data_IF_034810090149
#
_entry.id   IF_034810090149
#
_cell.length_a   1.000
_cell.length_b   1.000
_cell.length_c   1.000
_cell.angle_alpha   90.00
_cell.angle_beta   90.00
_cell.angle_gamma   90.00
#
_symmetry.space_group_name_H-M   'P 1'
#
loop_
_entity.id
_entity.type
_entity.pdbx_description
1 polymer ?
#
# COMPACT_ATOMS: atom_id res chain seq x y z
N UNK A 1 -5.50 0.48 -9.23
CA UNK A 1 -5.83 0.24 -7.67
C UNK A 1 -4.86 1.03 -6.90
N UNK A 2 -5.37 1.24 -5.55
CA UNK A 2 -4.79 1.52 -4.59
C UNK A 2 -4.41 0.93 -3.50
N UNK A 3 -3.36 0.72 -2.97
CA UNK A 3 -2.81 0.05 -1.58
C UNK A 3 -2.79 1.07 -0.46
N UNK A 4 -3.42 1.18 0.85
CA UNK A 4 -3.27 1.83 2.10
C UNK A 4 -2.99 1.03 2.79
N UNK A 5 -1.91 0.87 3.17
CA UNK A 5 -1.28 0.09 5.25
C UNK A 5 -1.79 0.67 5.86
N UNK A 6 -2.09 0.89 6.78
CA UNK A 6 -1.76 2.33 8.21
C UNK A 6 -1.02 1.26 9.44
N UNK A 7 -0.02 1.97 9.73
CA UNK A 7 0.93 1.76 11.42
C UNK A 7 0.77 2.42 12.24
N UNK A 8 0.62 1.99 13.46
CA UNK A 8 1.44 2.15 14.52
C UNK A 8 2.74 1.82 14.52
N UNK A 9 3.96 3.14 14.73
CA UNK A 9 5.39 3.03 15.31
C UNK A 9 5.84 3.11 16.52
N UNK A 10 6.21 2.39 17.36
CA UNK A 10 6.35 2.85 18.66
C UNK A 10 7.27 4.33 18.77
N UNK A 11 7.44 4.77 19.83
CA UNK A 11 8.50 5.96 20.08
C UNK A 11 9.84 5.27 19.93
N UNK A 12 10.75 5.96 18.58
CA UNK A 12 12.54 5.46 19.22
C UNK A 12 12.38 4.49 18.10
N UNK A 13 11.23 3.88 17.63
CA UNK A 13 10.90 2.71 16.20
C UNK A 13 11.38 2.85 14.55
N UNK A 14 11.01 4.41 14.53
CA UNK A 14 11.16 4.94 13.19
C UNK A 14 12.33 4.59 12.32
N UNK A 15 13.49 4.50 12.78
CA UNK A 15 14.74 4.52 11.98
C UNK A 15 14.47 2.65 11.36
N UNK A 16 14.00 1.97 12.18
CA UNK A 16 13.56 0.54 11.91
C UNK A 16 12.87 0.25 10.90
N UNK A 17 11.67 1.20 11.07
CA UNK A 17 10.45 0.81 9.98
C UNK A 17 11.00 1.53 8.92
N UNK A 18 11.74 2.51 8.88
CA UNK A 18 12.45 3.01 7.69
C UNK A 18 13.64 2.37 6.49
N UNK A 19 13.80 1.89 7.43
CA UNK A 19 14.78 0.43 6.87
C UNK A 19 13.83 -1.03 6.20
N UNK A 20 13.11 -1.20 7.16
CA UNK A 20 12.15 -2.13 6.30
C UNK A 20 10.95 -1.50 6.00
N UNK A 21 10.25 -0.19 5.66
CA UNK A 21 9.89 0.40 4.14
C UNK A 21 10.62 0.24 3.59
N UNK A 22 12.21 0.80 3.49
CA UNK A 22 12.71 0.85 1.60
C UNK A 22 13.15 -0.53 1.00
N UNK A 23 13.33 -1.65 2.59
CA UNK A 23 13.38 -2.88 1.90
C UNK A 23 12.06 -3.47 1.39
N UNK A 24 10.94 -3.21 2.06
CA UNK A 24 9.55 -3.68 1.34
C UNK A 24 9.11 -3.01 -0.06
N UNK A 25 9.56 -1.59 -0.34
CA UNK A 25 9.25 -0.56 -1.49
C UNK A 25 10.27 -1.34 -2.69
N UNK A 26 11.50 -1.49 -2.30
CA UNK A 26 12.57 -2.15 -2.98
C UNK A 26 12.27 -3.14 -3.87
N UNK A 27 11.40 -4.67 -2.99
CA UNK A 27 11.12 -5.04 -3.09
C UNK A 27 9.43 -5.29 -4.58
N UNK A 28 8.66 -4.50 -3.73
CA UNK A 28 7.33 -4.41 -4.56
C UNK A 28 7.16 -3.20 -5.86
N UNK A 29 8.74 -2.87 -5.96
CA UNK A 29 8.57 -1.65 -6.65
C UNK A 29 8.79 -2.53 -8.38
N UNK A 30 10.08 -3.91 -7.43
CA UNK A 30 10.36 -4.47 -8.88
C UNK A 30 9.67 -5.64 -9.50
N UNK A 31 8.60 -5.55 -8.97
CA UNK A 31 7.42 -6.69 -9.78
C UNK A 31 6.44 -5.90 -10.73
N UNK A 32 5.98 -6.58 -11.69
CA UNK A 32 5.07 -5.63 -12.64
C UNK A 32 3.96 -5.85 -12.04
N UNK A 33 3.45 -4.52 -12.75
CA UNK A 33 2.14 -3.89 -12.86
C UNK A 33 2.24 -2.87 -11.25
N UNK A 34 3.49 -2.66 -10.79
CA UNK A 34 3.62 -1.49 -9.55
C UNK A 34 4.01 -0.39 -9.98
N UNK A 35 2.95 0.68 -10.12
CA UNK A 35 2.96 2.19 -10.58
C UNK A 35 3.78 3.13 -9.45
N UNK A 36 3.67 2.43 -8.06
CA UNK A 36 4.18 3.97 -7.34
C UNK A 36 4.16 3.01 -6.32
N UNK A 37 4.80 3.87 -5.33
CA UNK A 37 4.87 3.68 -3.77
C UNK A 37 5.40 4.34 -2.57
N UNK A 38 4.47 4.79 -1.39
CA UNK A 38 5.20 6.14 -0.59
C UNK A 38 5.18 5.49 0.15
N UNK A 39 6.12 5.69 1.28
CA UNK A 39 5.99 5.44 2.83
C UNK A 39 5.66 7.40 3.49
N UNK A 40 5.09 7.22 4.21
CA UNK A 40 4.82 8.83 4.57
C UNK A 40 4.27 8.30 6.27
N UNK A 41 4.15 9.76 6.52
CA UNK A 41 4.02 9.77 8.35
C UNK A 41 2.98 11.06 8.51
N UNK A 42 2.02 10.71 9.79
CA UNK A 42 1.17 11.70 9.84
C UNK A 42 2.49 13.10 10.67
N UNK A 43 1.91 14.63 10.23
CA UNK A 43 1.88 15.48 10.72
C UNK A 43 2.08 16.00 11.91
N UNK A 44 0.95 15.65 12.83
CA UNK A 44 0.30 15.45 13.78
C UNK A 44 0.36 14.60 14.51
N UNK A 45 0.41 13.52 14.00
CA UNK A 45 0.58 12.08 15.03
C UNK A 45 1.64 11.25 14.67
N UNK A 46 3.33 11.69 15.12
CA UNK A 46 4.16 11.48 14.63
C UNK A 46 4.57 9.66 15.11
N UNK A 47 3.61 9.20 15.71
CA UNK A 47 3.79 7.59 15.76
C UNK A 47 3.38 6.99 14.55
N UNK A 48 1.73 7.65 13.53
CA UNK A 48 0.99 7.19 12.24
C UNK A 48 1.74 7.29 11.35
N UNK A 49 2.23 5.99 10.33
CA UNK A 49 2.62 5.70 9.06
C UNK A 49 1.83 5.24 8.17
N UNK A 50 2.12 5.42 7.00
CA UNK A 50 1.78 4.81 5.85
C UNK A 50 2.13 4.68 4.77
N UNK A 51 2.03 3.09 4.71
CA UNK A 51 2.55 2.69 2.80
C UNK A 51 1.47 2.55 1.81
N UNK A 52 1.59 3.71 1.25
CA UNK A 52 0.61 4.27 0.00
C UNK A 52 1.48 3.12 -1.20
N UNK A 53 0.75 2.16 -1.48
CA UNK A 53 1.44 2.35 -3.41
C UNK A 53 0.24 2.06 -4.00
N UNK A 54 0.39 2.30 -5.74
CA UNK A 54 -0.10 2.16 -6.66
C UNK A 54 0.00 1.10 -7.59
N UNK A 55 -0.90 0.40 -8.23
CA UNK A 55 -1.29 -1.17 -9.08
C UNK A 55 -1.58 -1.35 -10.06
N UNK A 56 -1.45 -1.42 -11.15
CA UNK A 56 -2.20 -2.03 -12.30
C UNK A 56 -3.72 -2.50 -12.26
N UNK A 57 -3.52 -3.65 -11.09
CA UNK A 57 -4.77 -4.60 -11.21
C UNK A 57 -4.37 -5.12 -9.58
N UNK A 58 -5.73 -5.67 -8.91
CA UNK A 58 -5.42 -6.84 -7.73
C UNK A 58 -4.91 -7.84 -8.21
N UNK A 59 -5.17 -8.64 -9.40
CA UNK A 59 -4.02 -9.70 -10.01
C UNK A 59 -2.75 -9.19 -9.95
N UNK A 60 -2.46 -8.25 -10.45
CA UNK A 60 -0.55 -7.72 -10.40
C UNK A 60 -0.42 -8.01 -8.34
N UNK A 61 -1.03 -7.04 -8.06
CA UNK A 61 -0.58 -7.15 -6.68
C UNK A 61 -0.63 -8.15 -5.38
N UNK A 62 -1.73 -9.51 -5.50
CA UNK A 62 -1.36 -10.44 -5.11
C UNK A 62 -0.46 -11.15 -5.58
N UNK A 63 -0.22 -11.27 -7.05
CA UNK A 63 0.88 -12.10 -7.68
C UNK A 63 2.12 -11.37 -6.99
N UNK A 64 2.30 -10.25 -7.08
CA UNK A 64 3.74 -9.49 -6.22
C UNK A 64 3.85 -10.30 -4.50
N UNK A 65 2.67 -10.28 -4.03
CA UNK A 65 2.72 -10.52 -2.60
C UNK A 65 3.40 -12.09 -2.35
N UNK A 66 3.08 -12.56 -3.31
CA UNK A 66 3.72 -14.40 -3.91
C UNK A 66 5.05 -14.44 -4.17
N UNK A 67 5.46 -13.19 -4.29
CA UNK A 67 6.68 -13.26 -4.56
C UNK A 67 8.01 -13.91 -3.31
N UNK A 68 9.24 -14.28 -3.68
CA UNK A 68 9.93 -14.70 -2.69
C UNK A 68 10.33 -13.58 -1.78
N UNK A 69 10.80 -12.10 -2.69
CA UNK A 69 11.31 -11.28 -2.16
C UNK A 69 10.75 -10.44 -1.38
N UNK A 70 9.30 -10.61 -2.14
CA UNK A 70 8.29 -9.50 -1.34
C UNK A 70 7.84 -10.11 0.11
N UNK A 71 7.90 -11.35 0.07
CA UNK A 71 7.88 -12.46 0.89
C UNK A 71 8.93 -11.93 2.18
N UNK A 72 10.06 -12.03 1.31
CA UNK A 72 11.06 -11.93 2.51
C UNK A 72 11.63 -10.82 3.53
N UNK A 73 11.14 -10.11 2.27
CA UNK A 73 11.29 -8.28 2.61
C UNK A 73 10.23 -7.45 2.82
N UNK A 74 9.29 -7.70 2.38
CA UNK A 74 7.73 -7.02 2.52
C UNK A 74 6.80 -7.55 3.92
N UNK A 75 6.79 -9.04 3.68
CA UNK A 75 5.63 -9.27 4.89
C UNK A 75 6.00 -9.10 6.20
N UNK A 76 6.74 -9.04 6.70
CA UNK A 76 7.45 -8.00 8.21
C UNK A 76 6.81 -7.09 8.02
N UNK A 77 6.75 -5.75 7.37
CA UNK A 77 5.98 -4.67 7.37
C UNK A 77 4.96 -4.69 7.15
N UNK A 78 4.25 -5.54 6.20
CA UNK A 78 2.82 -5.61 5.90
C UNK A 78 2.12 -6.43 7.40
N UNK A 79 2.60 -7.40 7.93
CA UNK A 79 2.18 -8.17 8.90
C UNK A 79 1.91 -7.03 10.35
N UNK A 80 2.56 -6.03 10.48
CA UNK A 80 2.72 -4.39 10.96
C UNK A 80 1.49 -4.00 11.06
N UNK A 81 0.57 -4.11 9.97
CA UNK A 81 -0.50 -3.00 9.70
C UNK A 81 -1.53 -3.37 10.56
N UNK A 82 -2.08 -2.32 10.23
CA UNK A 82 -3.54 -2.08 11.57
C UNK A 82 -4.56 -3.07 10.30
N UNK A 83 -5.72 -3.90 11.43
CA UNK A 83 -6.32 -5.13 10.92
C UNK A 83 -7.37 -4.20 9.80
N UNK A 84 -7.53 -3.74 9.16
CA UNK A 84 -8.63 -3.12 8.61
C UNK A 84 -8.27 -3.38 6.79
N UNK A 85 -9.60 -2.90 6.39
CA UNK A 85 -9.33 -2.56 4.31
C UNK A 85 -8.54 -2.03 4.21
N UNK A 86 -7.10 -2.07 3.31
CA UNK A 86 -6.07 -2.04 2.68
C UNK A 86 -6.20 -1.89 1.41
N UNK A 87 -7.07 -2.47 0.75
CA UNK A 87 -6.95 -3.03 -1.14
C UNK A 87 -8.44 -1.48 -1.23
N UNK A 88 -8.24 -0.88 -2.70
CA UNK A 88 -8.77 -0.09 -2.98
C UNK A 88 -9.25 0.07 -4.33
N UNK A 89 -10.41 -0.18 -5.10
CA UNK A 89 -10.20 0.51 -6.31
C UNK A 89 -10.88 1.91 -6.71
N UNK A 90 -10.03 2.87 -7.79
CA UNK A 90 -10.05 3.91 -7.96
C UNK A 90 -11.50 4.20 -8.74
N UNK A 91 -12.37 4.90 -7.99
CA UNK A 91 -13.76 5.27 -8.36
C UNK A 91 -13.62 6.41 -9.02
N UNK A 92 -13.00 7.77 -8.78
CA UNK A 92 -12.85 8.93 -9.42
C UNK A 92 -11.67 9.03 -9.27
N UNK A 93 -10.63 9.97 -10.27
CA UNK A 93 -9.41 10.82 -9.90
C UNK A 93 -9.36 11.73 -10.64
N UNK A 94 -8.74 12.58 -9.74
CA UNK A 94 -8.74 14.26 -10.59
C UNK A 94 -7.30 14.42 -11.06
N UNK A 95 -7.04 15.46 -11.75
CA UNK A 95 -5.63 16.04 -12.10
C UNK A 95 -6.06 17.56 -12.07
N UNK A 96 -5.26 18.84 -12.10
CA UNK A 96 -5.73 19.49 -12.25
C UNK A 96 -6.43 20.48 -13.69
N UNK A 97 -7.91 20.32 -13.06
CA UNK A 97 -8.66 20.73 -14.49
C UNK A 97 -9.70 19.86 -14.98
N UNK A 98 -9.46 18.25 -14.63
CA UNK A 98 -10.18 16.92 -14.92
C UNK A 98 -10.38 16.32 -14.16
N UNK A 99 -11.54 15.69 -14.28
CA UNK A 99 -12.09 14.53 -13.75
C UNK A 99 -12.53 13.42 -14.30
N UNK A 100 -12.00 11.98 -14.17
CA UNK A 100 -12.20 10.74 -14.42
C UNK A 100 -13.17 9.79 -13.45
N UNK A 101 -13.98 9.29 -14.11
CA UNK A 101 -14.62 8.59 -13.51
C UNK A 101 -14.62 6.91 -14.30
N UNK A 102 -13.96 5.77 -12.68
CA UNK A 102 -14.01 4.52 -13.61
C UNK A 102 -14.92 3.59 -12.88
N UNK A 103 -15.45 2.42 -13.78
CA UNK A 103 -15.97 1.35 -13.46
C UNK A 103 -15.59 0.20 -12.16
N UNK A 104 -15.98 -0.10 -11.31
CA UNK A 104 -16.10 -0.88 -10.18
C UNK A 104 -15.76 -2.10 -10.35
N UNK A 105 -14.64 -2.82 -9.98
CA UNK A 105 -14.44 -4.29 -10.45
C UNK A 105 -15.12 -5.28 -9.53
N UNK A 106 -15.37 -4.96 -7.94
CA UNK A 106 -16.22 -5.39 -6.77
C UNK A 106 -17.76 -5.79 -7.49
N UNK A 107 -17.87 -7.12 -7.34
CA UNK A 107 -19.23 -7.88 -7.64
C UNK A 107 -20.34 -6.88 -6.21
N UNK A 108 -21.77 -6.58 -7.10
CA UNK A 108 -22.62 -6.34 -5.92
C UNK A 108 -22.70 -7.05 -5.15
N UNK A 109 -22.58 -6.88 -4.32
CA UNK A 109 -22.80 -7.65 -2.84
C UNK A 109 -21.60 -8.00 -1.62
N UNK A 110 -20.30 -7.32 -2.07
CA UNK A 110 -19.22 -7.63 -1.37
C UNK A 110 -18.90 -7.04 -0.14
N UNK A 111 -20.04 -6.62 0.22
CA UNK A 111 -19.80 -5.94 1.54
C UNK A 111 -20.41 -6.96 2.83
N UNK A 112 -19.11 -7.36 4.19
CA UNK A 112 -19.30 -7.79 4.55
C UNK A 112 -19.78 -7.19 6.03
#
# INVERSE_FOLDING_TARGET
>A
MLVVNRFDVPEGGEETFLQQGEAALTALSARPGFLRGRLTRAMDEPGRWCLVSEWESVGSYRRALSNFDVKMYGTPLLAAALPEASAFEVRLEATPGELRAFEGDLAPGGAA
#
